data_IF_472738171631
#
_entry.id   IF_472738171631
#
_cell.length_a   1.000
_cell.length_b   1.000
_cell.length_c   1.000
_cell.angle_alpha   90.00
_cell.angle_beta   90.00
_cell.angle_gamma   90.00
#
_symmetry.space_group_name_H-M   'P 1'
#
loop_
_entity.id
_entity.type
_entity.pdbx_description
1 polymer ?
#
# COMPACT_ATOMS: atom_id res chain seq x y z
N UNK A 1 0.41 -2.33 24.50
CA UNK A 1 1.16 -2.45 25.75
C UNK A 1 2.48 -2.78 25.22
N UNK A 2 3.67 -2.39 25.73
CA UNK A 2 4.83 -2.18 25.30
C UNK A 2 5.75 -3.02 25.96
N UNK A 3 6.70 -3.55 25.36
CA UNK A 3 7.47 -4.76 25.35
C UNK A 3 9.17 -3.89 25.37
N UNK A 4 10.08 -4.57 26.73
CA UNK A 4 11.30 -4.27 26.09
C UNK A 4 11.84 -5.93 26.20
N UNK A 5 13.25 -6.40 26.08
CA UNK A 5 13.79 -6.97 25.99
C UNK A 5 14.84 -7.09 27.68
N UNK A 6 14.21 -8.37 28.52
CA UNK A 6 15.02 -8.15 29.77
C UNK A 6 16.38 -8.46 29.78
N UNK A 7 17.17 -8.14 30.65
CA UNK A 7 18.21 -9.05 31.21
C UNK A 7 18.29 -10.68 31.26
N UNK A 8 17.08 -11.55 31.30
CA UNK A 8 17.19 -12.91 31.06
C UNK A 8 17.03 -13.38 29.90
N UNK A 9 16.84 -12.31 29.02
CA UNK A 9 16.55 -12.60 27.46
C UNK A 9 15.05 -12.44 27.38
N UNK A 10 13.92 -12.33 28.26
CA UNK A 10 12.56 -12.56 28.10
C UNK A 10 11.76 -11.53 27.66
N UNK A 11 10.64 -10.84 27.01
CA UNK A 11 10.39 -9.50 27.13
C UNK A 11 8.90 -9.57 28.46
N UNK A 12 9.97 -8.34 28.56
CA UNK A 12 9.49 -7.59 29.85
C UNK A 12 8.51 -6.31 29.47
N UNK A 13 6.92 -6.54 30.07
CA UNK A 13 6.27 -5.58 29.99
C UNK A 13 6.87 -4.30 30.98
N UNK A 14 6.91 -3.00 29.89
CA UNK A 14 7.03 -1.95 30.71
C UNK A 14 5.99 -0.33 30.83
N UNK A 15 4.95 -1.08 29.35
CA UNK A 15 3.55 0.14 29.89
C UNK A 15 2.39 -1.25 29.80
N UNK A 16 1.49 -0.47 30.07
CA UNK A 16 -0.02 -1.17 29.55
C UNK A 16 -1.00 0.07 29.99
N UNK A 17 -1.38 0.69 28.42
CA UNK A 17 -2.31 1.39 28.53
C UNK A 17 -3.71 1.39 28.14
N UNK A 18 -4.30 1.68 28.38
CA UNK A 18 -5.98 0.96 28.05
C UNK A 18 -6.80 2.59 27.77
N UNK A 19 -7.41 2.49 26.51
CA UNK A 19 -8.00 3.78 26.01
C UNK A 19 -9.68 4.18 25.98
N UNK A 20 -10.20 4.65 26.23
CA UNK A 20 -11.52 4.96 25.35
C UNK A 20 -11.41 5.24 24.24
N UNK A 21 -12.89 4.52 23.38
CA UNK A 21 -12.45 4.43 21.92
C UNK A 21 -12.11 5.31 21.24
N UNK A 22 -12.13 6.36 21.33
CA UNK A 22 -11.91 7.66 21.01
C UNK A 22 -10.21 8.25 20.84
N UNK A 23 -9.66 6.93 21.93
CA UNK A 23 -8.18 7.22 21.91
C UNK A 23 -7.81 8.28 23.55
N UNK A 24 -8.82 8.08 24.08
CA UNK A 24 -8.75 8.85 25.35
C UNK A 24 -8.02 7.60 26.66
N UNK A 25 -6.71 8.10 26.98
CA UNK A 25 -6.38 7.18 27.98
C UNK A 25 -7.21 7.10 29.51
N UNK A 26 -7.37 5.90 30.17
CA UNK A 26 -7.93 5.40 31.23
C UNK A 26 -6.83 6.22 32.66
N UNK A 27 -7.60 6.89 33.42
CA UNK A 27 -7.42 6.81 34.42
C UNK A 27 -7.31 5.58 35.66
N UNK A 28 -6.04 5.46 36.03
CA UNK A 28 -6.26 4.69 37.89
C UNK A 28 -5.77 3.19 37.59
N UNK A 29 -5.79 2.56 36.44
CA UNK A 29 -5.37 1.29 36.25
C UNK A 29 -3.98 0.92 35.82
N UNK A 30 -3.22 2.35 34.80
CA UNK A 30 -2.40 1.80 34.28
C UNK A 30 -0.78 1.88 34.88
N UNK A 31 -0.86 1.32 35.96
CA UNK A 31 -0.05 1.32 36.85
C UNK A 31 1.56 0.99 36.55
N UNK A 32 2.05 0.12 35.89
CA UNK A 32 3.01 -0.09 35.38
C UNK A 32 4.02 1.48 34.70
N UNK A 33 4.40 1.70 35.49
CA UNK A 33 5.27 2.93 35.09
C UNK A 33 7.12 2.78 34.65
N UNK A 34 7.52 1.61 34.20
CA UNK A 34 8.78 1.64 33.80
C UNK A 34 9.34 3.23 33.71
N UNK A 35 10.66 3.76 33.73
CA UNK A 35 11.11 4.80 33.18
C UNK A 35 11.89 4.61 32.02
N UNK A 36 11.30 3.80 31.44
CA UNK A 36 12.16 3.42 30.24
C UNK A 36 10.22 3.92 29.02
N UNK A 37 9.14 3.48 29.59
CA UNK A 37 8.02 3.59 29.32
C UNK A 37 8.12 5.63 29.22
N UNK A 38 8.44 6.42 30.03
CA UNK A 38 8.28 7.73 29.89
C UNK A 38 9.05 8.09 29.00
N UNK A 39 9.70 7.85 27.79
CA UNK A 39 10.44 8.04 26.80
C UNK A 39 9.76 7.87 25.25
N UNK A 40 8.61 6.93 25.58
CA UNK A 40 8.03 6.43 24.72
C UNK A 40 7.02 7.19 24.40
N UNK A 41 6.88 8.17 23.47
CA UNK A 41 5.49 8.94 23.16
C UNK A 41 4.69 8.71 22.68
N UNK A 42 4.57 7.24 21.89
CA UNK A 42 3.60 6.66 20.69
C UNK A 42 2.62 5.88 21.39
N UNK A 43 1.65 6.48 21.51
CA UNK A 43 0.17 5.62 22.05
C UNK A 43 -0.86 5.27 21.37
N UNK A 44 -2.07 5.56 21.50
CA UNK A 44 -2.96 4.98 20.68
C UNK A 44 -2.81 5.56 19.30
N UNK A 45 -3.30 4.15 18.38
CA UNK A 45 -2.94 4.32 16.93
C UNK A 45 -1.10 4.10 16.60
N UNK A 46 -0.90 3.83 17.68
CA UNK A 46 0.83 4.29 17.06
C UNK A 46 1.36 5.48 16.80
N UNK A 47 0.37 6.59 17.37
CA UNK A 47 0.32 7.64 17.11
C UNK A 47 0.87 8.78 18.24
N UNK A 48 2.33 9.81 17.98
CA UNK A 48 2.72 10.44 19.06
C UNK A 48 2.07 11.53 19.59
N UNK A 49 2.13 11.13 21.24
CA UNK A 49 1.14 11.94 22.16
C UNK A 49 2.21 13.36 22.42
N UNK A 50 1.24 14.12 21.90
CA UNK A 50 2.30 15.69 22.65
C UNK A 50 1.79 16.22 23.86
N UNK A 51 3.19 16.22 24.50
CA UNK A 51 2.60 16.53 26.11
C UNK A 51 3.64 18.42 26.37
N UNK A 52 3.94 18.64 25.29
CA UNK A 52 4.58 20.00 25.54
C UNK A 52 4.14 21.29 25.73
N UNK A 53 2.89 21.09 25.40
CA UNK A 53 1.83 22.25 25.86
C UNK A 53 0.64 21.78 27.18
N UNK A 54 0.74 20.71 27.56
CA UNK A 54 -0.12 19.65 28.70
C UNK A 54 -1.28 20.05 27.72
N UNK A 55 -1.89 19.60 26.53
CA UNK A 55 -3.12 19.86 25.73
C UNK A 55 -3.69 18.61 25.45
N UNK A 56 -2.81 17.62 25.77
CA UNK A 56 -2.76 16.18 25.45
C UNK A 56 -3.42 16.15 24.17
N UNK A 57 -2.72 16.28 23.15
CA UNK A 57 -3.30 16.05 21.82
C UNK A 57 -1.91 14.55 21.05
N UNK A 58 -2.33 14.43 19.90
CA UNK A 58 -2.27 13.61 19.45
C UNK A 58 -1.80 13.72 18.02
N UNK A 59 -0.14 13.36 17.50
CA UNK A 59 0.24 13.98 16.30
C UNK A 59 -0.60 12.86 14.87
N UNK A 60 -1.48 13.35 14.18
CA UNK A 60 -1.74 11.98 13.02
C UNK A 60 -0.95 12.21 11.78
N UNK A 61 -0.31 13.56 11.92
CA UNK A 61 1.24 14.02 11.06
C UNK A 61 0.71 15.63 10.30
N UNK A 62 -0.44 14.98 9.20
CA UNK A 62 -1.11 16.21 8.97
C UNK A 62 -2.21 16.88 9.92
N UNK A 63 -2.13 16.52 10.94
CA UNK A 63 -3.61 17.14 12.07
C UNK A 63 -3.26 16.91 13.16
N UNK A 64 -3.82 17.46 13.74
CA UNK A 64 -3.52 17.41 15.91
C UNK A 64 -5.20 17.03 16.27
N UNK A 65 -5.09 16.01 16.71
CA UNK A 65 -6.17 15.16 17.42
C UNK A 65 -6.22 15.21 18.48
N UNK A 66 -7.37 15.93 18.92
CA UNK A 66 -7.99 15.82 20.80
C UNK A 66 -8.83 14.69 20.71
N UNK A 67 -7.88 13.71 21.39
CA UNK A 67 -9.15 12.09 22.10
C UNK A 67 -10.02 12.63 22.92
N UNK A 68 -9.97 13.61 24.06
CA UNK A 68 -10.68 14.13 24.90
C UNK A 68 -12.16 14.64 24.19
N UNK A 69 -11.92 15.14 23.17
CA UNK A 69 -13.21 15.75 22.40
C UNK A 69 -13.33 14.82 21.14
N UNK A 70 -12.57 13.67 21.06
CA UNK A 70 -12.67 13.04 19.97
C UNK A 70 -12.88 13.71 18.17
N UNK A 71 -12.19 14.40 18.20
CA UNK A 71 -12.06 15.56 16.84
C UNK A 71 -10.94 15.91 16.60
N UNK A 72 -10.88 15.88 15.07
CA UNK A 72 -9.30 17.68 14.64
C UNK A 72 -9.62 18.52 15.08
N UNK A 73 -8.33 19.27 15.87
CA UNK A 73 -8.95 20.62 16.10
C UNK A 73 -8.55 21.77 14.54
N UNK A 74 -8.13 20.94 13.03
CA UNK A 74 -8.61 21.39 12.18
C UNK A 74 -9.39 20.98 11.25
N UNK A 75 -10.27 21.67 10.41
CA UNK A 75 -11.15 21.12 9.46
C UNK A 75 -10.18 20.20 8.75
N UNK A 76 -10.96 18.74 8.51
CA UNK A 76 -11.01 17.78 7.24
C UNK A 76 -10.62 18.66 5.72
N UNK A 77 -9.80 18.29 5.16
CA UNK A 77 -9.70 18.63 3.81
C UNK A 77 -10.81 17.77 3.10
N UNK A 78 -11.09 16.72 3.32
CA UNK A 78 -11.93 16.05 2.87
C UNK A 78 -13.74 15.84 3.52
N UNK A 79 -13.76 17.27 3.90
CA UNK A 79 -15.42 17.59 4.61
C UNK A 79 -15.92 17.48 3.48
N UNK A 80 -15.68 17.94 1.70
CA UNK A 80 -16.85 18.18 1.31
C UNK A 80 -16.86 16.82 0.27
N UNK A 81 -16.09 15.79 1.01
CA UNK A 81 -16.18 14.26 0.31
C UNK A 81 -18.07 13.90 0.12
N UNK A 82 -18.49 13.38 -0.44
CA UNK A 82 -20.13 13.20 -0.91
C UNK A 82 -20.09 11.84 0.27
N UNK A 83 -19.11 11.33 1.05
CA UNK A 83 -19.29 10.45 1.84
C UNK A 83 -19.10 10.82 3.21
N UNK A 84 -18.45 12.08 3.43
CA UNK A 84 -18.13 12.81 4.51
C UNK A 84 -19.25 13.96 4.78
N UNK A 85 -20.14 14.42 3.70
CA UNK A 85 -20.83 15.67 4.08
C UNK A 85 -21.72 15.51 4.79
N UNK A 86 -21.82 14.48 5.62
CA UNK A 86 -23.05 14.18 6.65
C UNK A 86 -22.47 14.37 7.84
N UNK A 87 -21.06 13.97 7.80
CA UNK A 87 -20.45 14.34 9.28
C UNK A 87 -19.51 15.67 9.32
N UNK A 88 -19.39 16.08 10.92
CA UNK A 88 -18.99 17.43 11.37
C UNK A 88 -17.54 17.80 10.34
N UNK A 89 -17.04 18.59 9.65
CA UNK A 89 -15.54 18.77 8.96
C UNK A 89 -14.34 18.40 10.25
N UNK A 90 -14.68 18.38 11.59
CA UNK A 90 -13.73 18.11 12.72
C UNK A 90 -14.06 16.63 12.98
N UNK A 91 -14.54 15.93 12.42
CA UNK A 91 -14.50 14.03 12.91
C UNK A 91 -14.21 13.85 12.50
N UNK A 92 -13.21 12.65 13.36
CA UNK A 92 -12.76 11.76 13.59
C UNK A 92 -13.38 10.15 12.91
N UNK A 93 -12.50 9.91 11.96
CA UNK A 93 -12.65 8.46 11.38
C UNK A 93 -14.31 8.46 10.99
N UNK A 94 -14.97 9.32 10.60
CA UNK A 94 -16.86 9.44 10.44
C UNK A 94 -17.01 8.50 12.05
N UNK A 95 -16.86 9.24 13.14
CA UNK A 95 -17.21 9.00 14.38
C UNK A 95 -17.20 7.15 14.62
N UNK A 96 -16.83 6.31 13.79
CA UNK A 96 -16.32 4.98 14.38
C UNK A 96 -15.04 4.37 14.51
N UNK A 97 -14.65 4.89 15.87
CA UNK A 97 -12.93 4.28 15.92
C UNK A 97 -12.87 3.07 16.72
N UNK A 98 -13.92 2.54 16.11
CA UNK A 98 -13.79 1.06 16.91
C UNK A 98 -13.74 0.55 15.97
N UNK A 99 -13.93 0.68 14.42
CA UNK A 99 -13.99 -0.23 13.27
C UNK A 99 -12.75 0.39 12.10
N UNK A 100 -12.69 1.91 12.05
CA UNK A 100 -11.90 2.67 11.72
C UNK A 100 -10.79 3.67 11.79
N UNK A 101 -9.59 3.90 11.50
CA UNK A 101 -8.46 4.15 11.91
C UNK A 101 -7.78 5.01 10.53
N UNK A 102 -7.43 6.09 11.03
CA UNK A 102 -7.37 7.17 10.15
C UNK A 102 -5.48 6.78 10.12
N UNK A 103 -4.93 6.29 9.27
CA UNK A 103 -3.61 5.98 9.62
C UNK A 103 -2.34 7.34 9.02
N UNK A 104 -2.77 7.88 8.64
CA UNK A 104 -2.05 9.10 8.30
C UNK A 104 -2.98 10.88 8.29
N UNK A 105 -3.89 10.51 8.85
CA UNK A 105 -4.61 12.16 8.83
C UNK A 105 -4.85 12.88 7.53
N UNK A 106 -4.58 12.10 6.41
CA UNK A 106 -4.26 12.13 5.18
C UNK A 106 -2.77 12.08 4.42
N UNK A 107 -3.05 10.76 3.57
CA UNK A 107 -1.66 10.48 2.82
C UNK A 107 -1.78 11.44 1.59
N UNK A 108 -0.55 11.97 1.62
CA UNK A 108 -0.54 12.97 0.18
C UNK A 108 -0.01 11.95 -0.63
N UNK A 109 -0.84 11.55 -2.34
CA UNK A 109 -0.09 10.65 -2.89
C UNK A 109 -1.06 10.10 -4.65
N UNK A 110 -1.06 11.06 -5.35
CA UNK A 110 -0.27 11.35 -6.49
C UNK A 110 0.68 12.28 -6.65
N UNK A 111 2.01 12.25 -7.42
CA UNK A 111 2.98 13.14 -7.17
C UNK A 111 3.06 13.58 -8.96
N UNK A 112 3.40 14.90 -8.91
CA UNK A 112 3.31 15.49 -10.33
C UNK A 112 4.72 16.57 -10.07
N UNK A 113 5.31 17.01 -11.33
CA UNK A 113 6.02 17.56 -11.98
C UNK A 113 5.45 19.28 -11.66
N UNK A 114 6.61 20.21 -11.84
CA UNK A 114 6.36 21.86 -11.71
C UNK A 114 5.17 22.38 -12.65
N UNK A 115 5.13 21.58 -13.92
CA UNK A 115 4.31 21.50 -15.06
C UNK A 115 2.88 21.27 -14.61
N UNK A 116 2.69 20.21 -14.34
CA UNK A 116 1.43 19.49 -13.80
C UNK A 116 1.42 18.53 -14.41
N UNK A 117 2.44 17.76 -14.73
CA UNK A 117 2.35 16.47 -15.23
C UNK A 117 2.97 15.34 -14.17
N UNK A 118 1.80 14.11 -14.69
CA UNK A 118 1.95 13.33 -13.89
C UNK A 118 3.09 12.45 -13.24
N UNK A 119 4.01 12.60 -12.46
CA UNK A 119 4.92 11.72 -12.55
C UNK A 119 4.82 10.19 -12.46
N UNK A 120 3.96 10.00 -10.99
CA UNK A 120 3.62 8.87 -10.70
C UNK A 120 3.52 8.66 -9.09
N UNK A 121 3.56 7.80 -8.56
CA UNK A 121 3.59 7.71 -6.86
C UNK A 121 4.92 7.07 -6.00
N UNK A 122 4.30 7.57 -5.11
CA UNK A 122 5.59 7.10 -3.58
C UNK A 122 5.15 5.36 -3.29
N UNK A 123 5.50 5.25 -2.44
CA UNK A 123 5.06 3.73 -1.40
C UNK A 123 3.73 3.64 -0.97
N UNK A 124 2.53 4.46 -1.52
CA UNK A 124 1.81 4.48 -1.10
C UNK A 124 0.21 4.41 -1.76
N UNK A 125 0.69 4.70 -3.24
CA UNK A 125 -0.46 4.46 -4.37
C UNK A 125 -0.85 5.45 -4.60
N UNK A 126 -2.11 5.82 -5.44
CA UNK A 126 -2.69 6.89 -6.04
C UNK A 126 -3.88 7.80 -5.17
N UNK A 127 -4.32 7.46 -3.79
CA UNK A 127 -5.38 7.39 -2.91
C UNK A 127 -5.01 8.86 -1.38
N UNK A 128 -4.47 9.52 -2.22
CA UNK A 128 -4.22 10.47 -1.44
C UNK A 128 -3.98 12.33 -1.76
N UNK A 129 -3.31 13.08 -1.39
CA UNK A 129 -3.42 14.87 -1.96
C UNK A 129 -1.99 14.88 -3.22
N UNK A 130 -2.19 15.49 -3.71
CA UNK A 130 -1.19 15.53 -5.03
C UNK A 130 -0.11 16.73 -4.31
N UNK A 131 1.56 15.70 -4.54
CA UNK A 131 2.30 16.34 -4.45
C UNK A 131 3.08 16.93 -5.64
N UNK A 132 3.47 18.19 -5.49
CA UNK A 132 4.19 18.53 -6.63
C UNK A 132 5.58 18.83 -6.22
N UNK A 133 6.54 18.70 -6.93
CA UNK A 133 7.99 18.42 -6.89
C UNK A 133 9.13 19.24 -8.12
N UNK A 134 9.85 19.14 -8.12
CA UNK A 134 10.94 19.01 -9.87
C UNK A 134 10.98 17.79 -9.73
N UNK A 135 10.74 17.19 -10.96
CA UNK A 135 10.98 16.09 -11.74
C UNK A 135 12.09 15.25 -11.15
N UNK A 136 13.68 16.36 -11.15
CA UNK A 136 14.48 15.57 -10.74
C UNK A 136 14.80 15.01 -9.62
N UNK A 137 14.23 15.26 -8.27
CA UNK A 137 13.69 14.28 -6.95
C UNK A 137 12.91 13.46 -7.23
N UNK A 138 12.41 13.01 -8.02
CA UNK A 138 11.32 11.95 -8.28
C UNK A 138 12.08 11.08 -8.47
N UNK A 139 11.57 9.77 -7.88
CA UNK A 139 11.62 8.03 -8.20
C UNK A 139 10.01 7.71 -7.94
N UNK A 140 9.69 6.85 -8.79
CA UNK A 140 8.65 5.98 -8.77
C UNK A 140 9.05 5.04 -7.78
N UNK A 141 8.19 5.15 -6.62
CA UNK A 141 7.62 4.35 -5.43
C UNK A 141 9.31 4.67 -4.47
N UNK A 142 9.57 5.57 -4.39
CA UNK A 142 10.18 6.82 -3.32
C UNK A 142 9.49 6.23 -2.20
N UNK A 143 10.36 7.14 -1.01
CA UNK A 143 9.41 6.53 0.05
C UNK A 143 8.55 7.91 0.41
N UNK A 144 7.46 8.00 1.30
CA UNK A 144 6.25 9.30 1.42
C UNK A 144 7.39 10.20 2.19
N UNK A 145 8.34 10.03 3.39
CA UNK A 145 8.58 11.14 4.28
C UNK A 145 10.01 11.53 3.08
N UNK A 146 10.66 10.79 2.42
CA UNK A 146 11.20 11.61 0.98
C UNK A 146 10.41 12.02 0.03
N UNK A 147 9.44 11.77 -0.61
CA UNK A 147 7.98 12.64 -1.06
C UNK A 147 7.73 13.87 -0.64
N UNK A 148 7.37 13.71 1.02
CA UNK A 148 6.89 14.87 1.42
C UNK A 148 7.95 15.99 1.42
N UNK A 149 9.24 15.43 1.81
CA UNK A 149 10.61 16.36 2.06
C UNK A 149 10.91 17.08 0.72
N UNK A 150 10.49 16.27 -0.22
CA UNK A 150 10.56 17.39 -1.97
C UNK A 150 9.13 18.19 -2.33
N UNK A 151 8.36 18.22 -1.53
CA UNK A 151 6.94 18.80 -2.00
C UNK A 151 7.09 20.42 -1.47
N UNK A 152 6.81 20.73 -2.75
CA UNK A 152 6.93 22.41 -3.23
C UNK A 152 5.22 22.84 -3.29
N UNK A 153 4.67 21.91 -2.68
CA UNK A 153 2.98 22.47 -3.23
C UNK A 153 2.61 23.17 -4.16
N UNK A 154 0.90 23.54 -3.91
CA UNK A 154 0.51 24.39 -5.21
C UNK A 154 1.38 25.41 -5.93
N UNK A 155 2.12 26.22 -4.98
CA UNK A 155 3.30 27.27 -5.25
C UNK A 155 4.29 26.59 -6.15
N UNK A 156 4.78 25.61 -5.94
CA UNK A 156 5.55 24.91 -6.66
C UNK A 156 5.44 25.13 -7.78
N UNK A 157 4.03 24.95 -8.69
CA UNK A 157 3.33 25.32 -9.86
C UNK A 157 3.85 26.58 -10.72
N UNK A 158 4.30 26.30 -12.15
CA UNK A 158 4.85 27.15 -12.89
C UNK A 158 3.85 28.08 -13.27
N UNK A 159 3.08 27.82 -13.63
CA UNK A 159 1.68 28.70 -13.70
C UNK A 159 0.74 27.99 -13.45
N UNK A 160 -0.21 28.99 -14.16
CA UNK A 160 -2.41 28.72 -14.01
C UNK A 160 -2.20 27.49 -14.70
N UNK A 161 -1.82 27.00 -15.80
CA UNK A 161 -2.12 26.24 -16.88
C UNK A 161 -1.47 24.66 -16.37
N UNK A 162 -0.57 24.76 -15.69
CA UNK A 162 0.07 23.84 -14.92
C UNK A 162 -0.55 23.29 -13.82
N UNK A 163 -1.51 24.25 -12.90
CA UNK A 163 -2.50 24.42 -11.90
C UNK A 163 -3.46 23.16 -12.79
N UNK A 164 -3.85 23.78 -13.74
CA UNK A 164 -5.59 23.59 -14.55
C UNK A 164 -5.12 21.83 -14.82
N UNK A 165 -3.33 21.56 -15.27
CA UNK A 165 -3.08 20.49 -15.68
C UNK A 165 -3.51 19.05 -14.52
N UNK A 166 -2.91 19.22 -13.27
CA UNK A 166 -2.61 18.53 -12.15
C UNK A 166 -4.34 18.72 -11.74
N UNK A 167 -5.31 19.65 -11.58
CA UNK A 167 -6.31 19.65 -10.76
C UNK A 167 -7.26 18.38 -11.97
N UNK A 168 -7.00 18.95 -13.31
CA UNK A 168 -7.82 17.86 -14.35
C UNK A 168 -7.51 16.93 -14.15
N UNK A 169 -6.29 16.34 -14.06
CA UNK A 169 -5.89 15.01 -14.03
C UNK A 169 -5.86 14.29 -13.23
N UNK A 170 -5.91 14.92 -11.64
CA UNK A 170 -6.05 14.25 -10.34
C UNK A 170 -7.15 14.22 -9.93
N UNK A 171 -8.69 14.54 -10.01
CA UNK A 171 -10.20 14.27 -10.65
C UNK A 171 -10.59 13.02 -11.17
N UNK A 172 -9.97 12.85 -12.45
CA UNK A 172 -9.68 11.47 -13.29
C UNK A 172 -9.40 10.91 -12.36
N UNK A 173 -8.36 10.50 -12.04
CA UNK A 173 -7.59 9.35 -11.12
C UNK A 173 -8.59 8.50 -10.58
N UNK A 174 -9.62 9.30 -9.84
CA UNK A 174 -10.70 7.55 -8.86
C UNK A 174 -11.58 7.27 -10.06
N UNK A 175 -11.37 7.57 -11.70
CA UNK A 175 -11.49 6.48 -12.87
C UNK A 175 -11.17 5.69 -12.83
N UNK A 176 -10.01 5.56 -12.81
CA UNK A 176 -8.87 4.28 -13.17
C UNK A 176 -9.16 3.23 -12.35
N UNK A 177 -9.07 2.19 -12.89
CA UNK A 177 -9.17 0.65 -12.51
C UNK A 177 -8.07 0.24 -11.43
N UNK A 178 -7.14 0.89 -11.38
CA UNK A 178 -6.03 0.75 -10.08
C UNK A 178 -6.40 1.65 -8.63
N UNK A 179 -7.49 2.22 -8.90
CA UNK A 179 -7.38 3.62 -8.32
C UNK A 179 -7.81 3.21 -6.72
N UNK A 180 -8.21 1.97 -6.28
CA UNK A 180 -8.43 1.08 -5.22
C UNK A 180 -7.11 0.33 -5.18
N UNK A 181 -5.41 0.21 -5.81
CA UNK A 181 -4.97 -0.30 -5.63
C UNK A 181 -4.89 -2.38 -5.85
N UNK A 182 -6.49 -2.47 -6.34
CA UNK A 182 -6.57 -3.72 -6.88
C UNK A 182 -7.33 -3.39 -8.28
N UNK A 183 -6.47 -4.97 -9.31
CA UNK A 183 -7.35 -4.67 -10.79
C UNK A 183 -8.13 -6.18 -11.15
N UNK A 184 -9.12 -6.18 -11.33
CA UNK A 184 -9.51 -7.27 -12.04
C UNK A 184 -8.97 -7.96 -13.01
N UNK A 185 -9.26 -8.81 -13.27
CA UNK A 185 -9.26 -9.46 -14.96
C UNK A 185 -9.74 -8.69 -15.81
N UNK A 186 -11.09 -8.07 -15.93
CA UNK A 186 -11.58 -7.47 -16.76
C UNK A 186 -11.15 -6.31 -16.79
N UNK A 187 -10.77 -5.47 -15.58
CA UNK A 187 -10.28 -4.11 -15.53
C UNK A 187 -8.66 -3.95 -16.78
N UNK A 188 -7.79 -5.16 -16.03
CA UNK A 188 -6.72 -5.30 -16.74
C UNK A 188 -6.84 -5.31 -18.40
N UNK A 189 -7.80 -6.45 -18.61
CA UNK A 189 -7.90 -6.55 -20.16
C UNK A 189 -8.53 -5.79 -20.62
N UNK A 190 -9.76 -4.33 -20.56
CA UNK A 190 -9.65 -3.38 -20.53
C UNK A 190 -8.69 -1.96 -20.60
N UNK A 191 -8.17 -2.18 -20.11
CA UNK A 191 -6.90 -1.03 -19.99
C UNK A 191 -6.10 -1.00 -20.58
N UNK A 192 -5.63 -2.83 -20.94
CA UNK A 192 -4.59 -3.02 -22.24
C UNK A 192 -4.97 -2.69 -23.48
N UNK A 193 -6.73 -2.98 -23.91
CA UNK A 193 -7.20 -2.45 -24.67
C UNK A 193 -7.20 -0.69 -25.48
N UNK A 194 -7.59 -0.44 -23.65
CA UNK A 194 -7.25 1.31 -24.02
C UNK A 194 -6.06 1.66 -24.29
N UNK A 195 -5.21 0.98 -23.74
CA UNK A 195 -3.91 1.44 -24.15
C UNK A 195 -2.92 0.58 -25.04
N UNK A 196 -3.08 0.59 -26.22
CA UNK A 196 -1.88 -0.12 -27.02
C UNK A 196 -0.57 0.98 -27.40
N UNK A 197 0.10 0.20 -27.62
CA UNK A 197 1.52 0.24 -27.23
C UNK A 197 2.20 0.72 -25.78
N UNK A 198 1.80 0.23 -24.77
CA UNK A 198 1.87 1.03 -23.34
C UNK A 198 3.26 0.66 -23.05
N UNK A 199 4.03 -0.54 -23.58
CA UNK A 199 4.63 -1.70 -23.20
C UNK A 199 6.52 -0.69 -23.92
N UNK A 200 6.24 -0.06 -25.18
CA UNK A 200 6.76 0.56 -25.77
C UNK A 200 7.16 1.97 -25.75
N UNK A 201 5.53 2.55 -25.22
CA UNK A 201 5.83 4.01 -24.87
C UNK A 201 5.39 3.77 -23.02
N UNK A 202 5.87 3.55 -22.27
CA UNK A 202 5.16 3.95 -21.40
C UNK A 202 5.51 5.18 -20.81
N UNK A 203 4.16 5.17 -19.61
CA UNK A 203 3.92 6.96 -19.27
C UNK A 203 3.13 6.59 -17.77
N UNK A 204 3.11 7.62 -16.68
CA UNK A 204 2.75 6.91 -15.44
C UNK A 204 1.64 7.11 -15.89
N UNK A 205 0.79 7.78 -16.79
CA UNK A 205 -1.00 7.47 -17.34
C UNK A 205 -1.51 6.16 -17.82
N UNK A 206 -0.19 5.24 -18.54
CA UNK A 206 -0.54 4.28 -19.32
C UNK A 206 -0.15 2.85 -18.18
N UNK A 207 0.35 3.09 -16.83
CA UNK A 207 0.33 1.78 -16.14
C UNK A 207 -0.58 1.78 -14.71
N UNK A 208 -0.33 0.93 -14.11
CA UNK A 208 -1.16 0.71 -13.04
C UNK A 208 -0.32 0.29 -11.89
N UNK A 209 -0.80 1.13 -10.87
CA UNK A 209 -0.84 1.20 -9.60
C UNK A 209 -1.24 0.20 -8.66
N UNK A 210 -0.40 -0.88 -8.64
CA UNK A 210 -1.26 -1.80 -7.30
C UNK A 210 -0.55 -2.80 -6.14
N UNK A 211 -1.44 -2.47 -5.39
CA UNK A 211 -1.19 -2.54 -3.81
C UNK A 211 -0.87 -4.22 -3.53
N UNK A 212 0.35 -4.86 -3.59
CA UNK A 212 1.11 -6.03 -3.46
C UNK A 212 0.02 -6.62 -2.03
N UNK A 213 -0.62 -5.97 -1.04
CA UNK A 213 -1.43 -6.47 0.22
C UNK A 213 -2.30 -6.57 0.55
N UNK A 214 -3.26 -6.69 -1.55
CA UNK A 214 -4.35 -6.67 -1.54
C UNK A 214 -4.44 -8.19 -2.50
N UNK A 215 -3.29 -9.16 -3.05
CA UNK A 215 -3.07 -9.90 -3.60
C UNK A 215 -3.31 -10.80 -3.26
N UNK A 216 -3.74 -12.10 -3.74
CA UNK A 216 -3.90 -13.30 -3.25
C UNK A 216 -2.98 -14.45 -3.98
N UNK A 217 -2.22 -14.78 -3.50
CA UNK A 217 -0.60 -15.64 -3.59
C UNK A 217 -1.17 -16.87 -3.90
N UNK A 218 -2.72 -17.57 -3.80
CA UNK A 218 -2.62 -18.89 -3.56
C UNK A 218 -1.72 -19.76 -2.63
N UNK A 219 -0.78 -20.63 -3.60
CA UNK A 219 -0.41 -21.91 -3.09
C UNK A 219 1.30 -21.60 -2.53
N UNK A 220 1.82 -20.34 -2.69
CA UNK A 220 3.16 -19.78 -2.43
C UNK A 220 2.96 -20.04 -0.87
N UNK A 221 3.92 -20.28 -0.48
CA UNK A 221 4.56 -20.42 0.83
C UNK A 221 5.96 -19.92 0.89
N UNK A 222 6.28 -19.80 1.81
CA UNK A 222 8.09 -19.44 2.71
C UNK A 222 9.06 -20.09 2.09
N UNK A 223 8.31 -21.64 2.27
CA UNK A 223 9.76 -22.81 1.52
C UNK A 223 9.98 -22.47 -0.26
N UNK A 224 9.72 -21.55 -0.69
CA UNK A 224 9.79 -21.11 -2.09
C UNK A 224 11.11 -19.95 -1.83
N UNK A 225 11.52 -19.61 -1.06
CA UNK A 225 12.40 -18.81 -0.59
C UNK A 225 13.68 -19.54 -0.04
N UNK A 226 14.48 -19.20 -0.58
CA UNK A 226 15.92 -19.35 0.42
C UNK A 226 16.50 -18.74 1.61
N UNK A 227 16.30 -17.52 0.80
CA UNK A 227 16.91 -16.64 1.83
C UNK A 227 15.77 -15.22 2.05
N UNK A 228 15.95 -14.71 3.09
CA UNK A 228 15.11 -13.55 3.46
C UNK A 228 15.76 -12.50 2.53
N UNK A 229 14.93 -11.56 2.37
CA UNK A 229 15.72 -10.71 0.81
C UNK A 229 16.51 -10.36 -0.14
N UNK A 230 16.31 -12.10 -0.68
CA UNK A 230 16.75 -11.95 -1.84
C UNK A 230 15.83 -12.39 -2.83
N UNK A 231 16.29 -11.77 -3.71
CA UNK A 231 15.04 -12.21 -5.19
C UNK A 231 14.86 -12.97 -5.49
N UNK A 232 13.66 -13.91 -5.78
CA UNK A 232 13.01 -15.02 -6.28
C UNK A 232 12.50 -14.97 -6.97
N UNK A 233 12.59 -15.40 -8.37
CA UNK A 233 11.97 -15.68 -9.48
C UNK A 233 10.34 -16.79 -9.03
N UNK A 234 9.32 -16.22 -9.06
CA UNK A 234 8.35 -16.94 -8.64
C UNK A 234 7.12 -16.77 -10.04
N UNK A 235 6.67 -17.96 -10.32
CA UNK A 235 5.47 -18.24 -10.99
C UNK A 235 3.89 -18.60 -10.66
N UNK A 236 3.15 -17.55 -10.88
CA UNK A 236 2.20 -17.85 -10.01
C UNK A 236 0.85 -18.67 -10.44
N UNK A 237 1.13 -18.98 -11.92
CA UNK A 237 0.57 -19.81 -12.87
C UNK A 237 0.59 -21.12 -12.47
N UNK A 238 0.53 -21.58 -11.18
CA UNK A 238 0.16 -23.14 -11.04
C UNK A 238 -0.42 -23.97 -11.21
N UNK A 239 -0.26 -25.17 -11.66
CA UNK A 239 -1.80 -26.09 -11.78
C UNK A 239 -2.76 -25.87 -10.66
N UNK A 240 -2.56 -25.64 -8.94
CA UNK A 240 -3.48 -25.55 -8.12
C UNK A 240 -4.07 -24.00 -8.57
N UNK A 241 -3.51 -22.91 -8.47
CA UNK A 241 -3.38 -21.75 -8.64
C UNK A 241 -4.73 -21.41 -9.60
N UNK A 242 -4.23 -22.30 -10.71
CA UNK A 242 -5.53 -22.13 -12.01
C UNK A 242 -6.86 -22.40 -11.52
N UNK A 243 -6.69 -23.85 -11.21
CA UNK A 243 -8.00 -24.94 -11.03
C UNK A 243 -8.40 -23.71 -9.58
N UNK A 244 -7.91 -23.26 -8.83
CA UNK A 244 -8.69 -22.51 -7.90
C UNK A 244 -9.30 -21.50 -8.06
N UNK A 245 -8.41 -20.44 -9.36
CA UNK A 245 -8.83 -19.11 -10.20
C UNK A 245 -10.10 -19.35 -10.87
N UNK A 246 -10.59 -20.44 -10.77
CA UNK A 246 -11.66 -20.72 -11.42
C UNK A 246 -12.81 -20.24 -10.87
N UNK A 247 -12.63 -20.47 -9.09
CA UNK A 247 -13.66 -20.01 -8.18
C UNK A 247 -13.34 -19.08 -7.46
N UNK A 248 -12.06 -18.40 -7.42
CA UNK A 248 -11.28 -17.22 -6.84
C UNK A 248 -11.22 -16.33 -7.75
N UNK A 249 -11.74 -15.04 -7.75
CA UNK A 249 -11.60 -13.86 -8.43
C UNK A 249 -10.07 -13.19 -8.17
N UNK A 250 -10.17 -13.05 -6.91
CA UNK A 250 -8.84 -12.21 -6.28
C UNK A 250 -7.58 -13.15 -6.69
N UNK A 251 -7.71 -14.80 -6.85
CA UNK A 251 -6.76 -15.58 -7.36
C UNK A 251 -6.27 -15.03 -8.25
N UNK A 252 -7.22 -15.14 -9.03
CA UNK A 252 -7.34 -15.35 -10.37
C UNK A 252 -6.73 -13.62 -10.99
N UNK A 253 -7.36 -12.82 -10.42
CA UNK A 253 -6.86 -11.23 -10.55
C UNK A 253 -5.41 -11.35 -10.44
N UNK A 254 -5.07 -11.65 -9.63
CA UNK A 254 -3.00 -11.74 -8.61
C UNK A 254 -2.69 -12.96 -9.84
N UNK A 255 -2.98 -13.80 -10.16
CA UNK A 255 -2.04 -14.43 -11.48
C UNK A 255 -2.03 -14.29 -12.50
N UNK A 256 -3.17 -13.48 -13.06
CA UNK A 256 -2.79 -12.25 -13.98
C UNK A 256 -2.28 -11.04 -13.82
N UNK A 257 -2.17 -10.63 -12.76
CA UNK A 257 -1.58 -9.42 -12.86
C UNK A 257 -0.10 -9.45 -12.75
N UNK A 258 0.28 -10.55 -12.12
CA UNK A 258 1.65 -10.86 -11.54
C UNK A 258 2.28 -11.88 -12.28
N UNK A 259 1.53 -13.03 -12.63
CA UNK A 259 2.20 -14.12 -13.73
C UNK A 259 3.35 -14.44 -13.14
N UNK A 260 4.42 -14.25 -13.77
CA UNK A 260 6.10 -14.48 -13.50
C UNK A 260 6.75 -13.10 -12.66
N UNK A 261 6.21 -12.84 -11.42
CA UNK A 261 7.72 -11.56 -10.54
C UNK A 261 8.34 -12.00 -10.16
N UNK A 262 9.30 -11.57 -10.24
CA UNK A 262 10.50 -11.64 -8.85
C UNK A 262 9.80 -10.74 -7.38
N UNK A 263 10.20 -11.80 -6.19
CA UNK A 263 9.67 -11.76 -4.58
C UNK A 263 10.44 -11.67 -4.20
N UNK A 264 10.86 -11.12 -3.18
CA UNK A 264 11.75 -11.03 -1.63
C UNK A 264 10.78 -11.55 -0.28
N UNK A 265 10.93 -12.80 0.15
CA UNK A 265 10.62 -12.47 1.78
C UNK A 265 11.01 -11.94 2.60
N UNK A 266 9.94 -11.27 3.07
CA UNK A 266 10.59 -9.94 3.99
C UNK A 266 10.57 -9.94 5.39
N UNK A 267 9.50 -11.13 5.31
CA UNK A 267 9.59 -12.16 7.24
C UNK A 267 9.09 -13.61 6.86
N UNK A 268 9.70 -14.10 6.84
CA UNK A 268 9.70 -16.05 7.32
C UNK A 268 8.97 -16.07 8.09
N UNK A 269 8.66 -15.24 9.60
CA UNK A 269 7.67 -15.77 10.89
C UNK A 269 6.10 -15.61 10.00
N UNK A 270 5.91 -14.49 9.66
CA UNK A 270 4.74 -13.85 9.00
C UNK A 270 4.15 -13.92 7.78
N UNK A 271 5.61 -14.38 6.86
CA UNK A 271 5.13 -14.72 5.29
C UNK A 271 5.02 -13.72 4.54
N UNK A 272 5.91 -12.61 5.14
CA UNK A 272 5.62 -11.05 4.28
C UNK A 272 6.40 -11.01 3.14
N UNK A 273 6.00 -10.85 2.02
CA UNK A 273 6.72 -10.50 0.63
C UNK A 273 6.65 -9.66 0.18
N UNK A 274 7.81 -8.54 -0.99
CA UNK A 274 7.37 -8.00 -1.70
C UNK A 274 8.41 -8.15 -2.98
N UNK A 275 7.45 -7.81 -3.57
CA UNK A 275 7.45 -7.66 -5.36
C UNK A 275 8.45 -6.81 -5.93
N UNK A 276 9.43 -7.60 -6.22
CA UNK A 276 10.21 -6.78 -6.87
C UNK A 276 10.09 -5.74 -7.96
N UNK A 277 10.05 -4.31 -7.69
CA UNK A 277 9.59 -3.74 -8.67
C UNK A 277 10.96 -3.63 -9.63
N UNK A 278 11.22 -3.49 -11.06
CA UNK A 278 12.14 -3.47 -11.98
C UNK A 278 11.88 -2.30 -12.81
N UNK A 279 11.05 -1.40 -12.74
CA UNK A 279 10.69 -0.09 -13.42
C UNK A 279 11.72 0.46 -14.28
N UNK A 280 12.82 0.86 -13.39
CA UNK A 280 13.58 1.21 -13.85
C UNK A 280 14.95 0.98 -14.99
N UNK A 281 14.29 -0.74 -15.15
CA UNK A 281 15.60 -1.21 -15.96
C UNK A 281 14.88 -1.15 -17.55
N UNK A 282 15.81 -1.29 -18.20
CA UNK A 282 15.56 -0.87 -19.43
C UNK A 282 14.70 -1.41 -20.08
N UNK A 283 15.23 -3.21 -20.05
CA UNK A 283 14.78 -4.82 -21.02
C UNK A 283 14.77 -5.49 -19.55
N UNK A 284 13.58 -6.34 -19.97
CA UNK A 284 13.81 -7.86 -19.48
C UNK A 284 12.85 -7.75 -18.08
N UNK A 285 12.22 -6.69 -17.84
CA UNK A 285 11.51 -6.21 -16.51
C UNK A 285 10.72 -7.43 -16.53
N UNK A 286 10.83 -8.03 -15.13
CA UNK A 286 9.66 -8.75 -15.07
C UNK A 286 8.37 -8.42 -14.42
N UNK A 287 8.11 -6.90 -14.22
CA UNK A 287 7.12 -6.15 -13.74
C UNK A 287 6.31 -5.95 -15.12
N UNK A 288 6.64 -6.45 -16.37
CA UNK A 288 6.06 -5.71 -17.69
C UNK A 288 5.32 -7.21 -17.87
N UNK A 289 3.85 -6.35 -17.60
CA UNK A 289 2.60 -7.08 -18.71
C UNK A 289 2.60 -7.24 -20.01
N UNK A 290 3.48 -8.63 -20.31
CA UNK A 290 3.48 -9.02 -21.89
C UNK A 290 2.31 -10.08 -22.13
N UNK A 291 1.40 -9.83 -23.08
CA UNK A 291 0.40 -10.90 -23.96
C UNK A 291 1.19 -11.98 -24.77
N UNK A 292 2.66 -12.24 -24.77
CA UNK A 292 3.98 -13.01 -25.58
C UNK A 292 4.85 -13.67 -25.45
N UNK A 293 4.98 -13.35 -24.10
CA UNK A 293 6.34 -14.28 -23.69
C UNK A 293 6.15 -14.45 -22.16
N UNK A 294 7.27 -15.75 -22.16
CA UNK A 294 7.48 -15.86 -20.73
C UNK A 294 6.98 -17.11 -20.18
N UNK A 295 6.99 -18.09 -19.26
CA UNK A 295 6.92 -18.84 -18.31
C UNK A 295 6.92 -20.36 -18.87
N UNK A 296 6.20 -21.11 -18.21
CA UNK A 296 5.95 -22.96 -18.73
C UNK A 296 4.61 -22.57 -19.90
N UNK A 297 5.00 -23.67 -20.44
CA UNK A 297 4.06 -24.41 -21.27
C UNK A 297 2.52 -24.03 -20.73
N UNK A 298 2.25 -24.11 -19.31
CA UNK A 298 1.16 -24.01 -18.87
C UNK A 298 0.42 -22.56 -18.97
N UNK A 299 1.63 -21.00 -19.04
CA UNK A 299 1.30 -19.94 -19.21
C UNK A 299 0.86 -19.66 -20.63
N UNK A 300 1.12 -19.83 -21.52
CA UNK A 300 1.91 -20.00 -22.93
C UNK A 300 0.27 -20.29 -23.32
N UNK A 301 -0.41 -21.29 -22.77
CA UNK A 301 -1.92 -22.00 -23.19
C UNK A 301 -3.03 -20.45 -22.61
N UNK A 302 -2.65 -20.28 -21.27
CA UNK A 302 -3.94 -19.41 -20.68
C UNK A 302 -3.69 -18.33 -21.43
N UNK A 303 -2.59 -17.78 -21.71
CA UNK A 303 -2.42 -16.74 -22.58
C UNK A 303 -2.87 -16.84 -23.96
N UNK A 304 -2.90 -17.78 -24.63
CA UNK A 304 -3.37 -17.87 -26.03
C UNK A 304 -5.09 -18.01 -26.16
N UNK A 305 -5.48 -18.58 -25.00
CA UNK A 305 -6.69 -18.72 -24.61
C UNK A 305 -7.72 -16.88 -24.93
N UNK A 306 -6.84 -16.36 -24.01
CA UNK A 306 -7.30 -14.91 -23.18
C UNK A 306 -7.43 -14.55 -24.74
N UNK A 307 -5.67 -14.44 -25.55
CA UNK A 307 -5.95 -13.57 -26.71
C UNK A 307 -7.27 -13.85 -28.05
N UNK A 308 -7.14 -15.34 -27.34
CA UNK A 308 -8.23 -15.78 -28.51
C UNK A 308 -10.15 -14.96 -28.29
N UNK A 309 -9.96 -15.40 -26.74
CA UNK A 309 -11.28 -14.58 -26.04
C UNK A 309 -11.61 -13.02 -26.32
N UNK A 310 -10.45 -12.20 -26.45
CA UNK A 310 -10.76 -11.13 -25.69
C UNK A 310 -10.13 -10.38 -26.89
N UNK A 311 -9.59 -10.54 -28.03
CA UNK A 311 -9.19 -9.95 -28.79
C UNK A 311 -7.04 -8.94 -28.76
N UNK A 312 -7.43 -9.85 -27.43
CA UNK A 312 -5.35 -9.24 -26.90
C UNK A 312 -4.45 -9.39 -27.79
N UNK A 313 -3.68 -8.68 -27.98
CA UNK A 313 -2.17 -8.82 -29.10
C UNK A 313 -0.83 -8.18 -28.34
N UNK A 314 -0.25 -8.63 -28.95
CA UNK A 314 1.39 -8.54 -28.88
C UNK A 314 1.62 -6.66 -28.36
N UNK A 315 0.81 -6.06 -28.89
CA UNK A 315 0.49 -3.90 -28.69
C UNK A 315 -0.04 -3.90 -27.28
N UNK A 316 -0.88 -5.27 -27.01
CA UNK A 316 -1.44 -4.22 -25.60
C UNK A 316 -0.95 -4.74 -24.26
N UNK A 317 0.20 -5.09 -24.03
CA UNK A 317 1.08 -5.30 -22.99
C UNK A 317 1.10 -3.62 -22.44
N UNK A 318 1.31 -3.69 -20.86
CA UNK A 318 1.55 -2.25 -19.90
C UNK A 318 2.62 -2.75 -19.28
N UNK A 319 3.07 -1.62 -18.39
CA UNK A 319 3.81 -1.48 -17.14
C UNK A 319 3.00 -1.24 -15.71
N UNK A 320 3.50 -2.35 -14.51
CA UNK A 320 2.61 -2.10 -13.58
C UNK A 320 4.30 -1.69 -12.73
N UNK A 321 3.92 -0.93 -11.38
CA UNK A 321 4.52 -0.79 -10.03
C UNK A 321 3.48 -1.38 -9.15
N UNK A 322 4.43 -2.38 -8.23
CA UNK A 322 3.62 -2.61 -6.76
C UNK A 322 3.81 -2.03 -5.69
N UNK A 323 3.22 -1.70 -5.30
CA UNK A 323 3.55 -0.82 -3.65
C UNK A 323 2.96 -1.91 -2.40
N UNK A 324 3.41 -1.26 -1.22
CA UNK A 324 2.65 -2.31 -0.13
C UNK A 324 3.67 -3.71 0.51
N UNK A 325 2.85 -4.58 0.75
CA UNK A 325 3.45 -5.61 1.11
C UNK A 325 2.54 -6.79 1.38
N UNK A 326 3.00 -8.12 0.18
CA UNK A 326 2.00 -8.71 0.42
C UNK A 326 1.85 -10.45 1.65
N UNK A 327 0.82 -10.62 1.74
CA UNK A 327 1.01 -12.09 2.84
C UNK A 327 1.33 -14.00 1.76
N UNK A 328 2.08 -14.24 2.37
CA UNK A 328 1.96 -16.12 2.00
C UNK A 328 1.80 -16.73 3.07
N UNK A 329 1.58 -17.69 2.81
CA UNK A 329 1.54 -19.03 3.81
C UNK A 329 2.50 -19.35 4.67
N UNK A 330 3.03 -19.03 6.19
CA UNK A 330 3.82 -19.45 6.52
C UNK A 330 3.97 -20.60 6.66
N UNK A 331 5.67 -20.92 7.27
CA UNK A 331 6.19 -22.51 7.87
C UNK A 331 5.35 -23.14 8.83
N UNK A 332 5.08 -24.38 8.09
CA UNK A 332 4.15 -25.25 9.25
C UNK A 332 4.67 -25.69 10.72
N UNK A 333 6.19 -24.73 11.01
CA UNK A 333 6.51 -24.97 12.31
C UNK A 333 5.99 -24.22 13.43
N UNK A 334 4.45 -24.29 13.53
CA UNK A 334 3.45 -24.08 14.60
C UNK A 334 3.55 -25.23 15.07
N UNK A 335 4.46 -25.79 15.78
CA UNK A 335 4.70 -26.86 16.46
C UNK A 335 3.48 -26.34 17.79
N UNK A 336 2.61 -26.79 17.99
CA UNK A 336 1.91 -27.36 18.75
C UNK A 336 2.51 -27.72 20.01
N UNK A 337 2.65 -27.17 20.82
CA UNK A 337 3.62 -27.22 22.00
C UNK A 337 1.98 -28.39 22.63
N UNK A 338 1.98 -29.64 22.52
CA UNK A 338 1.37 -30.21 23.47
C UNK A 338 2.24 -30.95 24.56
N UNK A 339 2.35 -29.90 25.50
CA UNK A 339 3.11 -30.69 26.94
C UNK A 339 2.34 -31.98 27.06
N UNK A 340 3.17 -32.86 26.96
CA UNK A 340 2.43 -34.44 27.57
C UNK A 340 2.62 -34.34 29.13
N UNK A 341 1.81 -33.74 29.79
CA UNK A 341 1.97 -34.42 31.56
C UNK A 341 2.48 -35.64 31.52
N UNK A 342 3.38 -36.18 31.87
CA UNK A 342 3.72 -37.00 33.09
C UNK A 342 4.30 -36.59 34.45
#
# INVERSE_FOLDING_TARGET
MFYVKGDDGKAKIVEESNYYPFGLKHKGYNNVVDPIAEKYKYGYNGKEEQEELGLGWIDYQARNYDPALGCWMNIDLMAEDPKQIMYSPYSYVLNNPLFYNDPTGMVANPIYDVGGNFLGTDDKGLQGKAIVMDEANFTQGMSHNDAISNNLGVEGLENTKAASNLVSHYKGLKDRPDYDGFVTLTEGVEWAKANPGALDNPTPDNMLYIDASKLDYGDLNTSKFQNENESTPVNLFTVNNLLNAGLNTDLRATVYALGRVNMKLTDRTWGKVQIVNDFNQSSDRVTDYDWNKGGTGMRSRAINIERARTGLNDSHGFRAYYYGRGTIKGSPSRGIITSSIN
#
